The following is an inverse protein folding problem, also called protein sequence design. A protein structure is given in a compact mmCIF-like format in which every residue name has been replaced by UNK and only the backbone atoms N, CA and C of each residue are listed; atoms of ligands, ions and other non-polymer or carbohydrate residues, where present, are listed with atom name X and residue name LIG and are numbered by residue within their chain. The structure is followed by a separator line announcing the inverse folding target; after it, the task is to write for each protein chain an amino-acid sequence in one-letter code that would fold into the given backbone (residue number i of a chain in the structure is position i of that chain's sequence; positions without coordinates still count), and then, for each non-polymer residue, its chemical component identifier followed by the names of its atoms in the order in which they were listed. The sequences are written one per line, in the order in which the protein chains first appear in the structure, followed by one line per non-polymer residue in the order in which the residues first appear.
data_IF_105985318352
#
_entry.id   IF_105985318352
#
_cell.length_a   1.000
_cell.length_b   1.000
_cell.length_c   1.000
_cell.angle_alpha   90.00
_cell.angle_beta   90.00
_cell.angle_gamma   90.00
#
_symmetry.space_group_name_H-M   'P 1'
#
loop_
_entity.id
_entity.type
_entity.pdbx_description
1 polymer ?
#
# COMPACT_ATOMS: atom_id res chain seq x y z
N UNK A 1 -1.91 1.71 -2.74
CA UNK A 1 -1.46 3.12 -4.34
C UNK A 1 -2.75 2.97 -4.47
N UNK A 2 -3.31 4.63 -4.96
CA UNK A 2 -4.79 4.93 -5.15
C UNK A 2 -4.81 5.15 -6.41
N UNK A 3 -5.67 4.96 -7.06
CA UNK A 3 -6.04 5.33 -8.36
C UNK A 3 -6.93 6.71 -8.82
N UNK A 4 -6.21 7.38 -9.79
CA UNK A 4 -6.75 8.41 -10.38
C UNK A 4 -6.34 8.63 -11.51
N UNK A 5 -7.66 9.94 -12.39
CA UNK A 5 -7.09 10.37 -13.35
C UNK A 5 -6.74 11.30 -14.00
N UNK A 6 -5.77 11.24 -15.06
CA UNK A 6 -5.36 12.37 -15.68
C UNK A 6 -6.49 13.28 -15.95
N UNK A 7 -6.02 14.21 -16.62
CA UNK A 7 -7.33 15.16 -17.61
C UNK A 7 -7.58 14.81 -18.97
N UNK A 8 -6.73 13.78 -19.07
CA UNK A 8 -6.30 13.41 -20.75
C UNK A 8 -7.28 12.26 -20.55
N UNK A 9 -8.07 11.73 -19.44
CA UNK A 9 -8.90 10.29 -19.05
C UNK A 9 -7.94 9.17 -19.20
N UNK A 10 -6.23 9.23 -19.22
CA UNK A 10 -5.72 7.84 -18.98
C UNK A 10 -5.68 7.58 -17.62
N UNK A 11 -6.01 6.73 -16.58
CA UNK A 11 -5.79 6.46 -15.10
C UNK A 11 -4.12 5.79 -15.16
N UNK A 12 -3.98 6.31 -13.68
CA UNK A 12 -2.63 5.79 -13.26
C UNK A 12 -2.93 5.79 -11.53
N UNK A 13 -1.65 5.11 -11.48
CA UNK A 13 -1.84 4.68 -9.79
C UNK A 13 -0.54 5.60 -8.99
N UNK A 14 -1.25 6.20 -7.95
CA UNK A 14 -0.05 7.08 -7.03
C UNK A 14 0.10 6.63 -5.98
N UNK A 15 1.09 6.72 -5.13
CA UNK A 15 1.52 6.86 -3.99
C UNK A 15 1.01 7.86 -3.54
N UNK A 16 -0.35 7.50 -2.24
CA UNK A 16 -0.57 8.91 -1.57
C UNK A 16 0.64 8.96 -0.27
N UNK A 17 1.55 8.43 -0.08
CA UNK A 17 2.62 8.73 0.89
C UNK A 17 2.98 10.01 0.22
N UNK A 18 3.65 10.09 -0.50
CA UNK A 18 4.01 10.73 -1.92
C UNK A 18 3.59 12.32 -1.63
N UNK A 19 2.36 12.29 -1.79
CA UNK A 19 1.49 13.76 -1.83
C UNK A 19 1.73 14.58 -1.03
N UNK A 20 2.22 15.93 -1.35
CA UNK A 20 2.62 16.70 -0.50
C UNK A 20 1.33 17.90 -0.40
N UNK A 21 1.11 17.55 -1.61
CA UNK A 21 -0.34 18.92 -1.49
C UNK A 21 -1.36 18.60 -2.18
N UNK A 22 -2.45 18.62 -2.16
CA UNK A 22 -3.71 19.21 -2.89
C UNK A 22 -4.73 19.97 -3.20
N UNK A 23 -4.84 20.84 -4.58
CA UNK A 23 -5.25 21.81 -4.06
C UNK A 23 -6.23 21.99 -5.41
N UNK A 24 -7.59 22.77 -5.09
CA UNK A 24 -8.93 22.92 -6.40
C UNK A 24 -8.71 24.08 -6.69
N UNK A 25 -7.94 24.45 -8.17
CA UNK A 25 -8.00 25.01 -9.17
C UNK A 25 -8.40 25.18 -10.61
N UNK A 26 -9.32 26.06 -11.24
CA UNK A 26 -10.80 25.07 -11.62
C UNK A 26 -10.70 23.23 -11.61
N UNK A 27 -9.58 22.51 -11.94
CA UNK A 27 -9.07 21.08 -11.67
C UNK A 27 -8.53 21.26 -10.69
N UNK A 28 -8.20 19.79 -10.10
CA UNK A 28 -7.37 19.64 -8.88
C UNK A 28 -6.34 19.31 -9.05
N UNK A 29 -4.84 19.93 -8.44
CA UNK A 29 -3.27 19.67 -8.85
C UNK A 29 -2.95 19.08 -7.69
N UNK A 30 -2.47 17.80 -7.52
CA UNK A 30 -2.16 17.24 -6.84
C UNK A 30 -0.18 17.51 -7.03
N UNK A 31 0.43 17.90 -5.94
CA UNK A 31 1.65 18.11 -5.95
C UNK A 31 3.09 17.12 -5.06
N UNK A 32 3.50 16.78 -5.45
CA UNK A 32 4.17 15.65 -5.21
C UNK A 32 5.71 16.24 -4.25
N UNK A 33 6.12 15.59 -3.33
CA UNK A 33 7.33 15.82 -2.95
C UNK A 33 8.45 16.32 -3.85
N UNK A 34 8.31 15.49 -4.73
CA UNK A 34 9.83 15.45 -5.92
C UNK A 34 9.45 16.76 -6.95
N UNK A 35 8.50 17.59 -6.42
CA UNK A 35 8.22 18.87 -7.25
C UNK A 35 7.48 18.43 -8.49
N UNK A 36 7.43 17.42 -8.62
CA UNK A 36 6.23 16.66 -9.70
C UNK A 36 4.36 16.70 -9.58
N UNK A 37 3.72 17.57 -10.72
CA UNK A 37 2.52 17.82 -10.53
C UNK A 37 1.68 17.26 -11.43
N UNK A 38 0.79 16.45 -11.06
CA UNK A 38 -0.41 15.85 -11.48
C UNK A 38 -1.72 16.47 -11.61
N UNK A 39 -2.40 16.62 -12.82
CA UNK A 39 -3.96 17.42 -13.08
C UNK A 39 -4.84 16.23 -12.86
N UNK A 40 -5.60 15.73 -12.25
CA UNK A 40 -6.76 15.06 -12.04
C UNK A 40 -7.94 15.61 -12.30
N UNK A 41 -8.56 14.78 -12.52
CA UNK A 41 -10.00 14.64 -12.92
C UNK A 41 -11.02 15.00 -11.46
N UNK A 42 -10.44 13.96 -10.52
CA UNK A 42 -11.24 13.93 -8.89
C UNK A 42 -10.89 15.14 -8.39
N UNK A 43 -11.96 15.64 -7.36
CA UNK A 43 -12.05 16.70 -6.76
C UNK A 43 -10.89 16.40 -5.69
N UNK A 44 -11.19 17.21 -4.60
CA UNK A 44 -10.31 17.28 -3.21
C UNK A 44 -10.88 16.44 -2.60
N UNK A 45 -11.85 15.86 -2.79
CA UNK A 45 -12.70 15.38 -1.38
C UNK A 45 -12.49 13.92 -1.95
N UNK A 46 -12.53 13.84 -3.38
CA UNK A 46 -12.53 12.14 -3.44
C UNK A 46 -11.02 12.06 -3.34
N UNK A 47 -9.77 12.32 -3.88
CA UNK A 47 -8.93 12.36 -3.58
C UNK A 47 -8.09 11.98 -2.05
N UNK A 48 -9.10 12.67 -1.09
CA UNK A 48 -8.70 12.97 -0.06
C UNK A 48 -9.15 11.20 0.82
N UNK A 49 -10.98 10.78 0.56
CA UNK A 49 -11.32 9.71 0.76
C UNK A 49 -10.43 8.54 0.03
N UNK A 50 -10.02 8.78 -1.64
CA UNK A 50 -9.09 7.24 -1.59
C UNK A 50 -8.06 7.49 -0.80
N UNK A 51 -7.26 8.28 -0.37
CA UNK A 51 -5.96 8.23 0.56
C UNK A 51 -6.60 7.43 1.29
N UNK A 52 -7.67 7.67 2.20
CA UNK A 52 -7.60 7.25 3.99
C UNK A 52 -8.46 5.76 3.84
N UNK A 53 -8.88 5.71 2.38
CA UNK A 53 -10.01 4.06 1.96
C UNK A 53 -8.15 3.41 1.60
N UNK A 54 -7.26 3.62 1.16
CA UNK A 54 -6.08 3.12 1.20
C UNK A 54 -5.46 2.81 2.31
N UNK A 55 -5.60 3.47 3.16
CA UNK A 55 -4.76 3.54 4.55
C UNK A 55 -5.36 2.32 5.65
N UNK A 56 -6.84 2.57 5.62
CA UNK A 56 -7.74 2.10 5.93
C UNK A 56 -7.86 0.79 5.54
N UNK A 57 -7.32 0.54 4.45
CA UNK A 57 -7.45 -0.93 4.03
C UNK A 57 -6.12 -1.74 4.15
N UNK A 58 -4.72 -1.11 4.02
CA UNK A 58 -3.72 -1.45 4.69
C UNK A 58 -3.93 -2.05 6.23
N UNK A 59 -4.46 -1.32 6.65
CA UNK A 59 -4.95 -1.49 8.43
C UNK A 59 -5.44 -2.68 8.29
N UNK A 60 -6.84 -2.97 7.84
CA UNK A 60 -7.60 -4.12 8.08
C UNK A 60 -7.17 -5.01 7.38
N UNK A 61 -6.21 -4.77 6.46
CA UNK A 61 -5.63 -6.10 6.44
C UNK A 61 -4.48 -6.55 6.76
N UNK A 62 -3.78 -5.45 7.42
CA UNK A 62 -2.97 -6.48 9.02
C UNK A 62 -3.64 -6.51 9.82
N UNK A 63 -4.57 -6.02 10.55
CA UNK A 63 -5.80 -6.70 11.50
C UNK A 63 -6.01 -8.06 11.26
N UNK A 64 -6.78 -8.63 9.99
CA UNK A 64 -7.56 -9.72 9.85
C UNK A 64 -5.96 -10.54 9.77
N UNK A 65 -4.98 -10.27 9.14
CA UNK A 65 -3.74 -10.89 9.12
C UNK A 65 -3.44 -11.74 10.40
N UNK A 66 -2.98 -10.59 11.85
CA UNK A 66 -3.30 -11.11 13.10
C UNK A 66 -4.04 -11.84 13.29
N UNK A 67 -5.70 -11.78 12.98
CA UNK A 67 -6.12 -12.55 13.91
C UNK A 67 -6.73 -13.81 13.00
N UNK A 68 -5.56 -13.65 12.00
CA UNK A 68 -6.16 -15.25 10.63
C UNK A 68 -6.71 -15.62 10.30
N UNK A 69 -8.04 -14.76 9.86
CA UNK A 69 -9.46 -14.11 9.19
C UNK A 69 -8.91 -13.72 8.20
N UNK A 70 -7.80 -13.42 7.56
CA UNK A 70 -7.54 -13.09 6.63
C UNK A 70 -7.24 -14.29 5.50
N UNK A 71 -7.54 -14.88 4.51
CA UNK A 71 -7.89 -15.85 3.32
C UNK A 71 -6.43 -15.25 2.80
N UNK A 72 -5.59 -16.12 3.06
CA UNK A 72 -4.12 -15.72 2.48
C UNK A 72 -4.23 -16.45 0.86
N UNK A 73 -4.19 -15.59 -0.04
CA UNK A 73 -4.27 -15.78 -1.36
C UNK A 73 -3.24 -16.99 -1.20
N UNK A 74 -2.81 -18.14 -1.98
CA UNK A 74 -2.17 -19.10 -1.69
C UNK A 74 -1.38 -18.82 -3.12
N UNK A 75 -0.32 -17.69 -3.00
CA UNK A 75 0.70 -17.97 -3.85
C UNK A 75 1.45 -18.88 -4.33
N UNK A 76 1.10 -19.84 -5.08
CA UNK A 76 2.37 -20.95 -5.44
C UNK A 76 3.59 -19.94 -5.89
N UNK A 77 4.27 -20.14 -4.64
CA UNK A 77 5.69 -20.23 -4.85
C UNK A 77 6.30 -21.20 -5.25
N UNK A 78 6.46 -21.62 -6.91
CA UNK A 78 6.66 -22.86 -7.03
C UNK A 78 8.36 -22.51 -6.88
N UNK A 79 8.55 -22.91 -5.39
CA UNK A 79 10.31 -23.12 -5.40
C UNK A 79 10.73 -24.01 -6.47
N UNK A 80 11.29 -23.42 -7.34
CA UNK A 80 12.35 -24.37 -7.79
C UNK A 80 13.44 -25.11 -7.60
N UNK A 81 13.26 -26.11 -6.71
CA UNK A 81 13.78 -27.00 -6.03
C UNK A 81 15.07 -27.60 -6.56
N UNK A 82 16.38 -26.94 -6.33
CA UNK A 82 17.57 -26.87 -6.46
C UNK A 82 18.52 -26.66 -5.40
N UNK A 83 17.91 -26.58 -3.87
CA UNK A 83 18.96 -26.67 -2.92
C UNK A 83 18.17 -27.28 -1.80
N UNK A 84 19.65 -28.00 -1.60
CA UNK A 84 19.00 -29.19 0.17
C UNK A 84 18.62 -28.60 0.77
N UNK A 85 17.99 -28.19 1.41
CA UNK A 85 17.63 -27.34 2.71
C UNK A 85 17.22 -28.63 4.10
N UNK A 86 17.57 -29.30 5.00
CA UNK A 86 17.19 -30.70 5.42
C UNK A 86 15.50 -30.33 5.98
N UNK A 87 14.96 -31.00 5.90
CA UNK A 87 13.59 -31.00 6.00
C UNK A 87 12.78 -31.58 7.91
N UNK A 88 13.63 -30.74 8.65
CA UNK A 88 12.94 -30.94 10.23
C UNK A 88 12.22 -29.81 10.77
N UNK A 89 11.32 -29.59 10.88
CA UNK A 89 10.48 -28.72 11.79
C UNK A 89 9.74 -27.89 11.59
N UNK A 90 8.46 -28.02 11.29
CA UNK A 90 7.30 -26.95 11.18
C UNK A 90 7.20 -25.69 10.71
N UNK A 91 6.91 -25.42 8.99
CA UNK A 91 6.96 -23.86 8.64
C UNK A 91 6.53 -22.81 8.96
N UNK A 92 6.53 -21.98 10.40
CA UNK A 92 6.33 -20.92 10.70
C UNK A 92 6.92 -20.09 10.00
N UNK A 93 6.63 -19.17 9.09
CA UNK A 93 7.06 -18.14 8.46
C UNK A 93 6.89 -17.12 9.47
N UNK A 94 7.22 -17.24 10.63
CA UNK A 94 7.05 -16.22 11.43
C UNK A 94 7.90 -14.88 10.82
N UNK A 95 7.10 -13.84 10.71
CA UNK A 95 7.66 -12.39 11.21
C UNK A 95 8.24 -12.39 12.48
N UNK A 96 9.46 -11.76 12.45
CA UNK A 96 10.28 -11.62 13.71
C UNK A 96 9.23 -11.15 14.50
N UNK A 97 9.68 -11.24 15.77
CA UNK A 97 9.21 -9.62 17.05
C UNK A 97 9.95 -8.40 16.50
N UNK A 98 9.11 -7.72 16.56
CA UNK A 98 10.30 -6.54 16.60
C UNK A 98 10.75 -6.13 17.87
N UNK A 99 12.09 -6.23 17.96
CA UNK A 99 12.71 -6.01 18.92
C UNK A 99 12.50 -4.35 20.03
N UNK A 100 11.66 -4.94 21.31
CA UNK A 100 11.69 -3.94 22.08
C UNK A 100 12.98 -2.90 22.41
N UNK A 101 12.83 -1.52 22.18
CA UNK A 101 14.03 -1.13 22.82
C UNK A 101 13.41 -0.44 23.55
N UNK A 102 14.07 -1.13 24.97
CA UNK A 102 14.14 -0.34 25.92
C UNK A 102 14.83 1.05 26.57
N UNK A 103 13.98 1.72 26.49
CA UNK A 103 14.10 3.43 27.27
C UNK A 103 15.03 3.17 28.52
N UNK A 104 16.19 3.76 28.83
CA UNK A 104 17.36 3.97 29.72
C UNK A 104 17.42 5.46 30.22
#
# INVERSE_FOLDING_TARGET
MICLTRLNGEPFALNPDLIERVEAHPDTVISLNDNVRFLVRESLHEVLVAIRDCRADVLATAYAMDRGTHARPLMSVTVDDEHDCDPTGDGDHAVLPFPHREER
#
